data_IF_786133167699
#
_entry.id   IF_786133167699
#
_cell.length_a   1.000
_cell.length_b   1.000
_cell.length_c   1.000
_cell.angle_alpha   90.00
_cell.angle_beta   90.00
_cell.angle_gamma   90.00
#
_symmetry.space_group_name_H-M   'P 1'
#
loop_
_entity.id
_entity.type
_entity.pdbx_description
1 polymer ?
#
# COMPACT_ATOMS: atom_id res chain seq x y z
N UNK A 1 27.67 29.44 89.32
CA UNK A 1 28.07 27.91 88.77
C UNK A 1 26.39 28.29 88.14
N UNK A 2 26.30 29.09 86.92
CA UNK A 2 25.19 28.79 86.11
C UNK A 2 25.21 28.04 84.58
N UNK A 3 24.72 26.68 84.64
CA UNK A 3 24.79 25.84 83.77
C UNK A 3 23.46 26.59 82.61
N UNK A 4 23.49 26.62 81.59
CA UNK A 4 22.69 26.77 80.21
C UNK A 4 22.37 25.49 79.66
N UNK A 5 21.19 25.39 79.39
CA UNK A 5 21.05 24.10 78.47
C UNK A 5 21.32 24.60 76.96
N UNK A 6 21.94 23.85 75.99
CA UNK A 6 21.87 24.12 74.46
C UNK A 6 20.74 22.96 73.88
N UNK A 7 20.01 23.92 73.72
CA UNK A 7 18.83 23.79 72.33
C UNK A 7 19.09 23.19 71.16
N UNK A 8 19.41 21.62 70.83
CA UNK A 8 19.66 20.94 69.35
C UNK A 8 18.22 21.72 69.17
N UNK A 9 18.38 21.91 67.51
CA UNK A 9 17.25 22.71 66.64
C UNK A 9 17.37 21.49 65.44
N UNK A 10 16.49 20.14 65.46
CA UNK A 10 17.03 19.29 64.34
C UNK A 10 16.09 19.93 63.27
N UNK A 11 16.24 20.35 62.22
CA UNK A 11 16.07 20.45 60.51
C UNK A 11 15.49 19.08 59.84
N UNK A 12 14.42 19.53 60.16
CA UNK A 12 13.43 18.37 59.34
C UNK A 12 13.40 18.48 57.61
N UNK A 13 13.99 17.70 56.62
CA UNK A 13 14.16 18.18 54.92
C UNK A 13 13.13 17.19 55.14
N UNK A 14 11.84 18.06 54.48
CA UNK A 14 10.59 17.36 53.87
C UNK A 14 11.01 17.20 52.62
N UNK A 15 11.43 15.68 52.10
CA UNK A 15 11.15 16.00 50.43
C UNK A 15 9.86 15.31 50.05
N UNK A 16 9.64 16.71 48.68
CA UNK A 16 8.44 16.74 48.25
C UNK A 16 8.43 15.91 46.94
N UNK A 17 8.62 15.05 46.79
CA UNK A 17 8.13 14.22 45.38
C UNK A 17 7.21 14.95 44.80
N UNK A 18 7.56 15.17 43.51
CA UNK A 18 7.10 15.58 42.64
C UNK A 18 6.20 14.55 41.96
N UNK A 19 5.07 13.98 41.86
CA UNK A 19 4.79 13.35 41.03
C UNK A 19 4.32 13.15 39.50
N UNK A 20 5.21 13.47 38.74
CA UNK A 20 4.88 14.09 37.80
C UNK A 20 3.32 12.74 36.67
N UNK A 21 2.62 13.37 35.95
CA UNK A 21 1.60 12.54 35.32
C UNK A 21 2.43 11.75 34.09
N UNK A 22 2.26 10.59 34.31
CA UNK A 22 2.81 9.90 33.07
C UNK A 22 1.83 10.16 32.18
N UNK A 23 2.12 10.96 31.17
CA UNK A 23 0.76 10.87 30.16
C UNK A 23 1.16 9.50 29.33
N UNK A 24 -0.02 8.88 29.30
CA UNK A 24 -0.16 7.39 28.85
C UNK A 24 0.14 7.86 27.34
N UNK A 25 1.43 7.21 26.93
CA UNK A 25 1.63 7.40 25.40
C UNK A 25 0.34 7.36 24.95
N UNK A 26 0.09 8.02 23.37
CA UNK A 26 -0.85 7.59 22.59
C UNK A 26 -1.04 6.36 21.76
N UNK A 27 -2.76 6.06 21.47
CA UNK A 27 -2.47 4.64 20.98
C UNK A 27 -2.06 4.75 19.76
N UNK A 28 -1.09 4.57 19.29
CA UNK A 28 -0.48 4.53 17.82
C UNK A 28 -0.79 3.91 16.65
N UNK A 29 -1.86 3.33 16.95
CA UNK A 29 -2.99 2.30 16.11
C UNK A 29 -4.09 2.70 16.76
N UNK A 30 -5.00 3.73 16.76
CA UNK A 30 -6.19 4.04 17.23
C UNK A 30 -7.24 3.40 16.08
N UNK A 31 -7.32 3.25 15.02
CA UNK A 31 -8.32 2.60 14.31
C UNK A 31 -8.14 1.12 14.21
N UNK A 32 -7.12 0.49 15.37
CA UNK A 32 -7.09 -1.26 15.24
C UNK A 32 -7.71 -1.55 16.57
N UNK A 33 -8.28 -2.87 16.16
CA UNK A 33 -8.94 -3.21 17.82
C UNK A 33 -7.82 -4.03 18.69
N UNK A 34 -8.22 -3.89 19.89
CA UNK A 34 -6.78 -4.65 21.30
C UNK A 34 -7.13 -6.10 20.68
N UNK A 35 -5.82 -6.70 20.46
CA UNK A 35 -5.75 -8.13 19.60
C UNK A 35 -4.54 -8.37 19.77
N UNK A 36 -4.78 -9.67 18.93
CA UNK A 36 -3.36 -10.40 18.86
C UNK A 36 -2.76 -9.86 17.43
N UNK A 37 -3.03 -9.12 16.67
CA UNK A 37 -2.60 -9.08 15.60
C UNK A 37 -2.25 -7.26 15.77
N UNK A 38 -2.78 -6.72 16.12
CA UNK A 38 -2.48 -5.09 17.21
C UNK A 38 -1.30 -5.45 17.74
N UNK A 39 -1.20 -6.72 18.26
CA UNK A 39 0.06 -7.02 19.26
C UNK A 39 1.46 -7.49 18.82
N UNK A 40 0.68 -8.17 17.61
CA UNK A 40 1.76 -8.53 16.92
C UNK A 40 2.81 -7.36 15.88
N UNK A 41 1.96 -6.56 15.64
CA UNK A 41 2.85 -4.91 14.83
C UNK A 41 3.86 -4.51 16.06
N UNK A 42 2.92 -4.03 17.12
CA UNK A 42 3.82 -3.33 18.36
C UNK A 42 5.43 -4.71 18.31
N UNK A 43 4.49 -5.43 18.82
CA UNK A 43 5.73 -6.26 19.12
C UNK A 43 7.39 -6.08 18.41
N UNK A 44 6.68 -6.59 16.87
CA UNK A 44 7.93 -6.58 15.66
C UNK A 44 8.30 -5.23 15.80
N UNK A 45 7.43 -4.39 15.52
CA UNK A 45 8.61 -2.50 15.82
C UNK A 45 9.27 -2.53 16.81
N UNK A 46 8.54 -3.10 18.20
CA UNK A 46 9.55 -2.83 19.94
C UNK A 46 11.04 -3.26 19.22
N UNK A 47 10.88 -4.92 18.55
CA UNK A 47 11.97 -5.87 18.84
C UNK A 47 12.64 -5.07 18.08
N UNK A 48 12.78 -4.76 16.67
CA UNK A 48 13.87 -4.27 15.71
C UNK A 48 14.32 -2.80 15.89
N UNK A 49 13.40 -1.96 16.77
CA UNK A 49 13.80 -0.38 17.44
C UNK A 49 14.44 -0.87 18.68
N UNK A 50 14.87 -1.60 19.51
CA UNK A 50 14.50 -1.50 20.53
C UNK A 50 16.70 -1.64 20.29
N UNK A 51 17.67 -0.66 20.75
CA UNK A 51 19.18 -1.09 21.13
C UNK A 51 19.12 -1.82 21.76
N UNK A 52 20.24 -2.69 21.42
CA UNK A 52 20.59 -3.79 22.32
C UNK A 52 20.20 -5.19 22.55
N UNK A 53 18.85 -4.66 21.43
CA UNK A 53 17.83 -6.33 21.66
C UNK A 53 18.59 -7.34 20.50
N UNK A 54 18.49 -8.58 20.53
CA UNK A 54 19.16 -9.16 19.56
C UNK A 54 18.45 -9.49 18.19
N UNK A 55 17.16 -8.74 17.85
CA UNK A 55 16.34 -8.49 16.83
C UNK A 55 16.83 -7.34 16.07
N UNK A 56 17.55 -6.00 16.97
CA UNK A 56 17.89 -4.77 16.53
C UNK A 56 18.13 -4.81 14.88
N UNK A 57 17.76 -3.39 14.41
CA UNK A 57 17.74 -3.80 13.03
C UNK A 57 18.31 -2.10 12.64
N UNK A 58 19.67 -1.89 12.38
CA UNK A 58 19.49 -0.09 12.09
C UNK A 58 18.64 0.57 11.10
N UNK A 59 18.08 2.12 11.34
CA UNK A 59 17.23 2.68 10.75
C UNK A 59 17.51 2.15 9.42
N UNK A 60 18.57 2.61 8.74
CA UNK A 60 18.61 2.75 6.93
C UNK A 60 18.13 0.62 6.60
N UNK A 61 18.25 0.38 7.12
CA UNK A 61 17.85 -1.51 7.15
C UNK A 61 16.39 -1.52 7.02
N UNK A 62 15.41 -0.75 8.05
CA UNK A 62 14.00 -0.98 8.27
C UNK A 62 13.39 -0.66 7.10
N UNK A 63 13.19 -1.63 6.11
CA UNK A 63 12.44 -1.57 5.20
C UNK A 63 11.37 -1.70 5.26
N UNK A 64 9.97 -1.43 4.81
CA UNK A 64 8.41 -2.19 5.27
C UNK A 64 8.20 -1.54 3.47
N UNK A 65 7.51 -2.96 2.93
CA UNK A 65 6.44 -2.56 1.49
C UNK A 65 5.32 -3.28 1.83
N UNK A 66 4.55 -2.50 0.90
CA UNK A 66 2.73 -2.37 0.87
C UNK A 66 2.69 -3.04 -0.65
N UNK A 67 1.90 -3.75 -0.77
CA UNK A 67 0.71 -3.70 -1.99
C UNK A 67 0.00 -2.50 -1.98
N UNK A 68 -0.59 -2.44 -2.99
CA UNK A 68 -1.61 -0.90 -3.04
C UNK A 68 -2.76 -1.55 -3.24
N UNK A 69 -3.50 -2.13 -3.89
CA UNK A 69 -5.12 -2.65 -4.60
C UNK A 69 -5.33 -3.40 -3.67
N UNK A 70 -6.01 -3.65 -2.72
CA UNK A 70 -7.23 -4.18 -1.61
C UNK A 70 -6.00 -4.26 0.01
N UNK A 71 -4.23 -3.83 -0.30
CA UNK A 71 -4.13 -2.92 1.24
C UNK A 71 -4.02 -2.11 1.40
N UNK A 72 -4.11 -1.31 0.78
CA UNK A 72 -4.24 0.37 1.14
C UNK A 72 -5.57 1.18 0.81
N UNK A 73 -5.75 0.50 -0.12
CA UNK A 73 -7.06 1.22 -0.65
C UNK A 73 -8.23 -0.11 -1.42
N UNK A 74 -9.16 0.23 -1.67
CA UNK A 74 -10.16 -0.34 -2.17
C UNK A 74 -9.65 -0.99 -3.77
N UNK A 75 -9.71 -2.25 -3.81
CA UNK A 75 -10.18 -2.83 -5.21
C UNK A 75 -11.27 -3.10 -5.93
N UNK A 76 -12.36 -3.60 -5.04
CA UNK A 76 -13.71 -4.06 -5.98
C UNK A 76 -14.57 -3.15 -6.16
N UNK A 77 -15.54 -2.92 -6.95
CA UNK A 77 -15.52 -4.07 -7.67
C UNK A 77 -14.56 -4.07 -9.00
N UNK A 78 -13.75 -3.81 -9.53
CA UNK A 78 -12.10 -3.65 -9.84
C UNK A 78 -11.25 -3.02 -9.23
N UNK A 79 -10.50 -3.36 -10.26
CA UNK A 79 -8.83 -2.26 -9.94
C UNK A 79 -9.09 -1.23 -10.41
N UNK A 80 -9.00 0.10 -9.51
CA UNK A 80 -9.35 1.57 -9.83
C UNK A 80 -8.54 1.88 -11.08
N UNK A 81 -7.17 1.11 -11.69
CA UNK A 81 -6.79 1.80 -12.58
C UNK A 81 -7.33 1.15 -14.35
N UNK A 82 -7.68 -0.26 -14.45
CA UNK A 82 -8.98 -0.83 -14.72
C UNK A 82 -9.75 0.50 -15.13
N UNK A 83 -10.53 0.90 -14.21
CA UNK A 83 -11.78 2.18 -14.23
C UNK A 83 -10.88 3.08 -14.54
N UNK A 84 -10.21 3.51 -14.64
CA UNK A 84 -9.02 4.44 -15.53
C UNK A 84 -9.07 4.59 -16.64
N UNK A 85 -8.42 3.35 -17.16
CA UNK A 85 -8.08 2.62 -18.37
C UNK A 85 -9.46 2.74 -19.41
N UNK A 86 -10.91 2.23 -18.64
CA UNK A 86 -12.24 2.01 -19.14
C UNK A 86 -12.73 3.12 -19.32
N UNK A 87 -12.54 4.99 -18.85
CA UNK A 87 -12.80 5.44 -18.92
C UNK A 87 -11.93 6.44 -19.69
N UNK A 88 -10.55 6.48 -20.22
CA UNK A 88 -9.71 7.07 -21.02
C UNK A 88 -10.46 6.27 -22.63
N UNK A 89 -10.54 5.07 -22.56
CA UNK A 89 -11.22 4.73 -23.81
C UNK A 89 -12.28 5.65 -24.31
N UNK A 90 -13.18 5.56 -23.47
CA UNK A 90 -14.29 6.40 -23.66
C UNK A 90 -14.02 7.86 -24.00
N UNK A 91 -13.15 8.81 -23.67
CA UNK A 91 -12.60 9.50 -23.60
C UNK A 91 -12.16 9.76 -24.88
N UNK A 92 -11.55 8.83 -25.38
CA UNK A 92 -10.28 8.61 -27.00
C UNK A 92 -11.25 8.23 -28.09
N UNK A 93 -13.02 7.61 -27.60
CA UNK A 93 -13.42 7.28 -28.29
C UNK A 93 -13.81 8.27 -29.91
N UNK A 94 -14.04 9.44 -29.56
CA UNK A 94 -14.19 10.74 -30.40
C UNK A 94 -13.66 10.20 -31.64
N UNK A 95 -11.64 10.70 -31.28
CA UNK A 95 -10.90 10.26 -32.14
C UNK A 95 -10.93 8.98 -32.83
N UNK A 96 -11.73 7.59 -32.37
CA UNK A 96 -11.24 6.38 -32.90
C UNK A 96 -12.57 6.03 -33.08
N UNK A 97 -13.14 5.86 -34.28
CA UNK A 97 -14.73 5.55 -34.58
C UNK A 97 -14.53 4.42 -34.70
N UNK A 98 -13.80 3.53 -35.26
CA UNK A 98 -13.50 1.98 -35.10
C UNK A 98 -13.48 1.27 -34.37
N UNK A 99 -13.85 1.94 -32.62
CA UNK A 99 -13.22 1.09 -31.81
C UNK A 99 -15.02 0.99 -31.27
N UNK A 100 -15.87 1.26 -31.95
CA UNK A 100 -17.30 1.17 -31.95
C UNK A 100 -17.87 0.06 -32.59
N UNK A 101 -16.72 -0.88 -33.28
CA UNK A 101 -16.96 -2.20 -33.89
C UNK A 101 -16.00 -2.92 -33.55
N UNK A 102 -14.75 -2.75 -33.08
CA UNK A 102 -13.57 -3.29 -32.56
C UNK A 102 -13.34 -3.96 -31.13
N UNK A 103 -13.25 -4.60 -30.77
CA UNK A 103 -13.04 -5.57 -29.85
C UNK A 103 -11.44 -5.30 -29.19
N UNK A 104 -11.11 -5.39 -28.02
CA UNK A 104 -12.38 -4.77 -26.69
C UNK A 104 -12.47 -3.90 -26.59
N UNK A 105 -12.41 -3.00 -27.33
CA UNK A 105 -13.02 -1.08 -27.31
C UNK A 105 -14.61 -1.50 -27.25
N UNK A 106 -15.42 -1.95 -28.45
CA UNK A 106 -16.47 -1.93 -28.48
C UNK A 106 -17.28 -2.50 -26.68
N UNK A 107 -16.80 -3.56 -26.61
CA UNK A 107 -17.31 -4.12 -25.06
C UNK A 107 -16.75 -3.07 -24.14
N UNK A 108 -16.10 -2.25 -24.06
CA UNK A 108 -15.86 -1.10 -22.82
C UNK A 108 -16.64 0.09 -23.11
N UNK A 109 -16.90 0.30 -24.91
CA UNK A 109 -18.10 1.34 -25.31
C UNK A 109 -19.77 0.97 -24.65
N UNK A 110 -19.96 -0.24 -25.02
CA UNK A 110 -21.12 -0.74 -24.36
C UNK A 110 -21.50 -1.30 -23.28
N UNK A 111 -20.48 -1.03 -22.28
CA UNK A 111 -20.52 -2.03 -20.62
C UNK A 111 -20.57 -3.18 -20.89
N UNK A 112 -20.18 -3.68 -21.84
CA UNK A 112 -20.22 -5.40 -21.76
C UNK A 112 -19.55 -6.03 -20.92
N UNK A 113 -18.96 -6.15 -19.79
CA UNK A 113 -18.28 -6.47 -18.55
C UNK A 113 -17.70 -7.73 -19.06
N UNK A 114 -18.67 -8.52 -19.31
CA UNK A 114 -18.93 -9.87 -19.55
C UNK A 114 -17.89 -10.00 -20.84
N UNK A 115 -17.88 -9.61 -21.92
CA UNK A 115 -17.47 -9.80 -23.10
C UNK A 115 -16.21 -9.21 -22.92
N UNK A 116 -15.44 -8.21 -22.12
CA UNK A 116 -14.06 -7.37 -21.75
C UNK A 116 -13.85 -9.09 -21.03
N UNK A 117 -14.35 -9.42 -19.85
CA UNK A 117 -13.36 -9.92 -19.25
C UNK A 117 -13.36 -11.54 -19.87
N UNK A 118 -14.18 -12.13 -20.88
CA UNK A 118 -13.87 -12.87 -21.95
C UNK A 118 -12.60 -12.83 -22.80
N UNK A 119 -12.38 -11.34 -23.45
CA UNK A 119 -11.06 -11.01 -23.65
C UNK A 119 -9.62 -10.88 -23.34
N UNK A 120 -9.60 -11.86 -22.14
CA UNK A 120 -8.83 -12.06 -21.34
C UNK A 120 -7.32 -10.30 -21.48
N UNK A 121 -6.36 -11.20 -20.86
CA UNK A 121 -5.02 -10.54 -20.76
C UNK A 121 -4.69 -9.68 -22.27
N UNK A 122 -5.04 -10.44 -22.96
CA UNK A 122 -5.11 -9.99 -24.74
C UNK A 122 -5.36 -8.38 -24.95
N UNK A 123 -6.74 -8.84 -24.34
CA UNK A 123 -7.60 -7.71 -24.36
C UNK A 123 -7.37 -6.47 -23.24
N UNK A 124 -6.52 -6.84 -22.10
CA UNK A 124 -6.46 -5.96 -21.19
C UNK A 124 -5.13 -4.92 -21.99
N UNK A 125 -3.93 -6.02 -22.22
CA UNK A 125 -3.02 -5.01 -22.80
C UNK A 125 -3.45 -4.43 -23.99
N UNK A 126 -4.41 -4.72 -25.21
CA UNK A 126 -4.85 -3.41 -26.44
C UNK A 126 -5.38 -2.37 -25.41
N UNK A 127 -5.66 -2.54 -24.46
CA UNK A 127 -6.62 -1.34 -23.47
C UNK A 127 -5.79 -0.38 -23.56
N UNK A 128 -4.96 -0.86 -22.44
CA UNK A 128 -2.94 -0.37 -21.88
C UNK A 128 -2.47 0.37 -23.07
N UNK A 129 -2.36 -0.40 -24.00
CA UNK A 129 -1.56 0.04 -25.32
C UNK A 129 -2.14 1.34 -26.04
N UNK A 130 -3.48 1.24 -26.20
CA UNK A 130 -4.22 2.39 -26.72
C UNK A 130 -4.69 3.80 -25.37
N UNK A 131 -4.34 3.55 -24.38
CA UNK A 131 -5.00 4.28 -23.36
C UNK A 131 -3.23 5.03 -22.61
N UNK A 132 -2.64 4.39 -22.63
CA UNK A 132 -1.34 4.38 -21.73
C UNK A 132 0.24 5.10 -22.38
N UNK A 133 0.22 4.42 -23.75
CA UNK A 133 0.95 4.69 -24.57
C UNK A 133 0.89 5.66 -25.40
N UNK A 134 1.73 6.11 -26.75
CA UNK A 134 1.89 7.04 -27.87
C UNK A 134 2.24 8.58 -26.83
N UNK A 135 2.35 8.50 -25.96
CA UNK A 135 2.66 10.10 -25.08
C UNK A 135 3.78 10.19 -24.23
N UNK A 136 3.89 11.08 -23.84
CA UNK A 136 4.91 11.05 -22.70
C UNK A 136 4.68 11.10 -21.30
N UNK A 137 5.51 10.89 -20.52
CA UNK A 137 5.50 10.44 -19.14
C UNK A 137 5.02 11.54 -18.51
N UNK A 138 5.20 12.88 -18.42
CA UNK A 138 4.60 13.67 -17.97
C UNK A 138 3.59 14.03 -17.86
N UNK A 139 2.97 14.25 -19.66
CA UNK A 139 1.84 14.16 -20.12
C UNK A 139 0.74 12.63 -19.89
N UNK A 140 1.13 11.74 -19.25
CA UNK A 140 0.41 10.97 -19.13
C UNK A 140 0.23 11.66 -17.61
N UNK A 141 1.27 11.37 -17.04
CA UNK A 141 0.99 12.00 -15.26
C UNK A 141 0.27 13.13 -14.75
N UNK A 142 0.06 14.29 -15.76
CA UNK A 142 -0.99 14.91 -15.97
C UNK A 142 -2.93 14.59 -16.33
N UNK A 143 -2.81 13.52 -17.17
CA UNK A 143 -3.69 13.02 -17.14
C UNK A 143 -3.89 12.32 -16.26
N UNK A 144 -3.35 11.46 -15.52
CA UNK A 144 -3.86 10.73 -13.95
C UNK A 144 -4.06 11.33 -13.53
N UNK A 145 -3.76 13.01 -12.97
CA UNK A 145 -3.96 13.55 -11.96
C UNK A 145 -5.02 14.17 -11.98
N UNK A 146 -5.71 14.64 -13.49
CA UNK A 146 -6.73 15.40 -13.83
C UNK A 146 -7.82 14.18 -13.45
N UNK A 147 -7.63 12.99 -13.71
CA UNK A 147 -8.51 11.98 -13.84
C UNK A 147 -8.71 11.63 -11.80
N UNK A 148 -7.83 11.38 -11.15
CA UNK A 148 -7.84 10.66 -9.88
C UNK A 148 -8.64 11.82 -9.29
N UNK A 149 -8.16 13.19 -9.64
CA UNK A 149 -8.60 14.66 -9.04
C UNK A 149 -10.41 14.20 -8.58
N UNK A 150 -11.18 13.87 -9.41
CA UNK A 150 -12.62 14.10 -10.02
C UNK A 150 -13.28 12.45 -9.86
N UNK A 151 -12.63 11.52 -10.32
CA UNK A 151 -13.03 10.16 -9.92
C UNK A 151 -13.30 9.33 -8.50
N UNK A 152 -14.61 8.61 -9.08
CA UNK A 152 -15.19 8.16 -7.94
C UNK A 152 -15.64 6.98 -7.91
N UNK A 153 -15.81 6.67 -6.68
CA UNK A 153 -16.31 4.93 -6.63
C UNK A 153 -17.83 5.24 -6.79
N UNK A 154 -18.43 3.74 -7.77
CA UNK A 154 -19.69 4.17 -7.95
C UNK A 154 -20.76 3.46 -6.92
N UNK A 155 -19.65 2.96 -5.81
CA UNK A 155 -20.80 2.34 -4.80
C UNK A 155 -20.75 3.30 -3.76
N UNK A 156 -19.85 4.37 -3.44
CA UNK A 156 -19.42 5.28 -1.88
C UNK A 156 -19.87 6.81 -2.52
N UNK A 157 -20.06 6.53 -3.72
CA UNK A 157 -19.81 8.33 -4.34
C UNK A 157 -18.50 8.91 -4.09
N UNK A 158 -17.63 8.56 -3.02
CA UNK A 158 -16.52 9.02 -2.65
C UNK A 158 -15.28 9.14 -3.72
N UNK A 159 -14.28 10.49 -3.87
CA UNK A 159 -13.47 10.02 -4.86
C UNK A 159 -12.39 8.77 -4.10
N UNK A 160 -11.86 7.91 -5.04
CA UNK A 160 -10.61 7.16 -4.89
C UNK A 160 -9.62 7.02 -3.77
N UNK A 161 -9.25 8.11 -3.96
CA UNK A 161 -8.34 8.66 -2.90
C UNK A 161 -8.93 8.90 -1.66
N UNK A 162 -10.78 9.31 -0.86
CA UNK A 162 -10.94 9.00 0.28
C UNK A 162 -10.98 7.65 1.06
N UNK A 163 -11.14 6.27 -0.60
CA UNK A 163 -11.56 5.22 0.05
C UNK A 163 -9.80 4.58 0.23
N UNK A 164 -9.28 4.73 0.91
CA UNK A 164 -8.09 4.36 1.37
C UNK A 164 -8.38 3.98 3.39
N UNK A 165 -7.33 3.18 3.57
CA UNK A 165 -7.83 2.00 4.91
C UNK A 165 -7.24 2.96 6.14
N UNK A 166 -7.59 3.53 6.47
CA UNK A 166 -7.88 4.08 7.46
C UNK A 166 -6.21 3.46 8.93
N UNK A 167 -6.65 2.00 9.40
CA UNK A 167 -5.47 1.47 10.09
C UNK A 167 -4.16 1.08 9.12
N UNK A 168 -4.24 1.04 7.86
CA UNK A 168 -2.84 0.75 7.07
C UNK A 168 -2.28 1.85 7.36
N UNK A 169 -2.77 3.56 6.63
CA UNK A 169 -2.09 4.68 6.91
C UNK A 169 -1.76 4.86 8.36
N UNK A 170 -2.30 4.79 9.50
CA UNK A 170 -1.60 4.43 11.00
C UNK A 170 -0.62 3.33 10.86
N UNK A 171 -0.96 2.55 10.36
CA UNK A 171 0.10 1.47 10.09
C UNK A 171 1.60 2.10 9.73
N UNK A 172 1.15 2.57 8.30
CA UNK A 172 2.42 3.43 7.67
C UNK A 172 2.99 4.53 8.34
N UNK A 173 2.30 5.55 9.00
CA UNK A 173 2.68 6.58 9.80
C UNK A 173 3.35 5.66 11.38
N UNK A 174 3.01 5.01 11.80
CA UNK A 174 3.78 4.20 13.04
C UNK A 174 5.33 3.78 12.81
N UNK A 175 5.22 3.13 11.48
CA UNK A 175 6.30 2.64 11.05
C UNK A 175 7.45 3.86 10.83
N UNK A 176 6.97 4.99 10.11
CA UNK A 176 7.55 5.51 9.73
C UNK A 176 8.20 6.38 11.05
N UNK A 177 7.57 6.51 11.62
CA UNK A 177 7.67 7.17 13.52
C UNK A 177 9.06 6.40 13.75
N UNK A 178 8.70 5.35 13.64
CA UNK A 178 9.57 4.07 14.56
C UNK A 178 11.24 3.84 13.19
N UNK A 179 11.11 5.36 12.59
CA UNK A 179 12.54 5.02 11.11
C UNK A 179 12.38 3.95 10.34
N UNK A 180 11.33 3.42 9.65
CA UNK A 180 11.34 2.68 8.95
C UNK A 180 10.87 3.65 7.61
N UNK A 181 11.75 3.22 6.07
CA UNK A 181 11.45 3.51 5.08
C UNK A 181 10.22 3.06 4.24
N UNK A 182 8.84 3.12 4.32
CA UNK A 182 8.27 2.46 3.15
C UNK A 182 7.79 2.63 1.80
N UNK A 183 7.31 1.68 1.39
CA UNK A 183 7.67 1.01 0.15
C UNK A 183 6.19 1.09 -0.55
N UNK A 184 5.87 1.34 -1.82
CA UNK A 184 3.96 0.34 -2.85
C UNK A 184 5.30 -0.17 -3.46
N UNK A 185 4.79 -1.84 -3.38
CA UNK A 185 5.27 -2.48 -4.28
C UNK A 185 3.84 -3.15 -4.77
N UNK A 186 3.69 -2.48 -6.02
CA UNK A 186 2.28 -3.61 -6.54
C UNK A 186 2.48 -3.85 -8.13
N UNK A 187 1.45 -4.57 -8.20
CA UNK A 187 0.67 -5.13 -9.57
C UNK A 187 0.78 -4.22 -10.85
N UNK A 188 0.17 -2.83 -9.82
CA UNK A 188 -0.55 -1.64 -10.52
C UNK A 188 0.51 -1.11 -11.44
N UNK A 189 0.34 0.04 -12.30
CA UNK A 189 1.00 0.94 -13.55
C UNK A 189 2.13 1.23 -12.46
N UNK A 190 3.45 1.69 -12.09
CA UNK A 190 4.09 2.75 -11.55
C UNK A 190 4.19 4.27 -11.59
N UNK A 191 3.41 4.57 -12.98
CA UNK A 191 3.34 5.90 -13.42
C UNK A 191 1.62 5.85 -13.39
N UNK A 192 0.61 5.26 -12.99
CA UNK A 192 -0.28 5.84 -12.31
C UNK A 192 -0.14 5.75 -11.23
N UNK A 193 0.55 5.65 -10.46
CA UNK A 193 0.66 5.54 -8.67
C UNK A 193 1.22 6.67 -8.35
N UNK A 194 2.19 7.01 -9.10
CA UNK A 194 3.09 8.10 -8.65
C UNK A 194 2.90 9.33 -8.15
N UNK A 195 1.82 9.99 -9.70
CA UNK A 195 1.20 11.22 -9.34
C UNK A 195 0.58 11.97 -7.80
N UNK A 196 0.03 10.49 -7.04
CA UNK A 196 -0.65 10.90 -6.10
C UNK A 196 -0.42 9.90 -4.59
N UNK A 197 0.19 8.98 -5.09
CA UNK A 197 0.47 8.27 -3.44
C UNK A 197 1.30 9.01 -2.40
N UNK A 198 1.97 10.17 -3.02
CA UNK A 198 2.58 11.10 -1.72
C UNK A 198 1.58 12.13 -0.77
N UNK A 199 0.64 12.36 -1.46
CA UNK A 199 -0.68 12.90 -1.08
C UNK A 199 -1.39 12.48 -0.37
N UNK A 200 -1.74 10.97 -0.66
CA UNK A 200 -2.32 9.90 0.06
C UNK A 200 -1.70 9.14 0.55
N UNK A 201 -1.14 8.65 1.16
CA UNK A 201 -0.01 8.10 2.02
C UNK A 201 0.90 8.31 2.35
N UNK A 202 1.87 9.59 2.37
CA UNK A 202 3.12 9.86 2.03
C UNK A 202 4.00 9.33 1.76
N UNK A 203 3.60 8.27 1.00
CA UNK A 203 5.06 7.88 -0.17
C UNK A 203 5.66 8.56 -1.64
N UNK A 204 6.55 9.19 -1.55
CA UNK A 204 7.06 9.62 -2.45
C UNK A 204 7.06 8.90 -3.96
N UNK A 205 7.40 9.33 -4.73
CA UNK A 205 7.20 8.72 -6.23
C UNK A 205 8.12 7.90 -6.26
N UNK A 206 9.46 8.47 -5.82
CA UNK A 206 11.00 7.51 -5.76
C UNK A 206 10.41 5.97 -5.14
N UNK A 207 9.67 6.18 -3.77
CA UNK A 207 9.49 4.82 -3.52
C UNK A 207 8.15 3.66 -3.60
N UNK A 208 7.78 3.88 -5.23
CA UNK A 208 7.06 3.34 -5.78
C UNK A 208 7.29 2.34 -6.81
N UNK A 209 7.12 1.28 -6.30
CA UNK A 209 7.58 -0.07 -7.33
C UNK A 209 6.77 -0.61 -7.92
N UNK A 210 6.50 -0.93 -9.37
CA UNK A 210 5.11 -1.33 -9.96
C UNK A 210 5.15 -1.70 -11.53
N UNK A 211 4.29 -2.23 -12.04
CA UNK A 211 3.93 -2.82 -13.22
C UNK A 211 4.72 -1.42 -14.59
N UNK A 212 5.56 -1.69 -15.92
CA UNK A 212 5.42 -0.34 -15.97
C UNK A 212 5.70 -0.99 -17.73
N UNK A 213 5.40 0.05 -18.57
CA UNK A 213 5.64 -0.06 -20.22
C UNK A 213 7.03 0.61 -20.42
N UNK A 214 7.51 0.51 -21.80
CA UNK A 214 8.55 0.72 -22.15
C UNK A 214 8.57 1.89 -22.56
N UNK A 215 9.74 2.91 -21.99
CA UNK A 215 9.78 4.24 -22.46
C UNK A 215 11.26 4.22 -22.97
N UNK A 216 11.01 5.17 -23.80
CA UNK A 216 12.02 5.86 -25.02
C UNK A 216 12.68 7.20 -24.82
N UNK A 217 14.13 7.36 -24.73
CA UNK A 217 14.49 9.04 -24.46
C UNK A 217 14.13 9.61 -25.99
N UNK A 218 13.42 11.03 -26.06
CA UNK A 218 13.42 11.69 -27.35
C UNK A 218 13.87 12.95 -26.70
N UNK A 219 13.85 14.03 -27.56
CA UNK A 219 14.15 15.14 -27.74
C UNK A 219 12.77 15.74 -28.51
N UNK A 220 12.27 16.47 -27.58
CA UNK A 220 10.73 16.99 -28.51
C UNK A 220 11.21 18.66 -28.67
N UNK A 221 10.67 19.75 -29.44
CA UNK A 221 11.04 20.71 -29.17
C UNK A 221 12.31 21.56 -28.09
N UNK A 222 13.25 20.69 -28.16
CA UNK A 222 14.63 20.80 -27.28
C UNK A 222 14.34 20.58 -26.29
N UNK A 223 13.05 19.82 -25.75
CA UNK A 223 13.54 18.64 -24.31
C UNK A 223 13.62 17.70 -24.52
N UNK A 224 14.62 17.20 -23.65
CA UNK A 224 14.59 15.70 -23.06
C UNK A 224 13.22 14.79 -22.44
N UNK A 225 12.50 14.37 -23.38
CA UNK A 225 11.37 13.33 -22.52
C UNK A 225 10.99 11.87 -22.69
N UNK A 226 10.86 11.29 -21.99
CA UNK A 226 10.19 9.79 -21.98
C UNK A 226 9.16 9.50 -22.36
N UNK A 227 8.93 9.28 -23.48
CA UNK A 227 7.84 8.66 -24.56
C UNK A 227 7.77 7.08 -24.09
N UNK A 228 6.25 6.86 -23.98
CA UNK A 228 5.84 5.71 -23.73
C UNK A 228 4.87 4.60 -24.79
N UNK A 229 5.53 3.81 -24.61
CA UNK A 229 5.43 2.27 -25.94
C UNK A 229 4.55 1.12 -25.63
N UNK A 230 4.13 1.00 -26.31
CA UNK A 230 2.70 -0.08 -26.56
C UNK A 230 3.48 -0.89 -26.21
N UNK A 231 4.34 -1.20 -25.58
CA UNK A 231 5.12 -2.65 -25.07
C UNK A 231 5.23 -2.84 -23.79
N UNK A 232 4.89 -3.55 -22.75
CA UNK A 232 5.06 -4.15 -21.14
C UNK A 232 6.40 -4.28 -20.94
N UNK A 233 7.46 -3.59 -20.20
CA UNK A 233 8.72 -3.98 -19.64
C UNK A 233 8.29 -4.63 -18.49
N UNK A 234 8.45 -4.34 -18.06
CA UNK A 234 8.07 -5.56 -16.63
C UNK A 234 6.48 -5.23 -15.78
N UNK A 235 6.62 -6.47 -14.91
CA UNK A 235 5.51 -6.74 -14.48
C UNK A 235 5.68 -7.41 -12.94
N UNK A 236 5.04 -6.48 -11.67
CA UNK A 236 5.86 -6.19 -10.59
C UNK A 236 4.43 -7.17 -9.91
N UNK A 237 4.17 -8.46 -9.91
CA UNK A 237 2.71 -9.13 -9.62
C UNK A 237 3.67 -10.44 -9.38
N UNK A 238 3.30 -11.57 -8.27
CA UNK A 238 3.76 -12.22 -7.97
C UNK A 238 5.40 -12.38 -7.81
N UNK A 239 6.52 -13.58 -8.70
CA UNK A 239 7.72 -13.60 -8.53
C UNK A 239 8.35 -12.19 -9.16
N UNK A 240 7.14 -11.40 -9.61
CA UNK A 240 7.94 -9.95 -10.17
C UNK A 240 8.09 -9.07 -8.77
N UNK A 241 7.34 -8.86 -7.82
CA UNK A 241 7.79 -8.61 -6.91
C UNK A 241 9.05 -8.46 -6.06
N UNK A 242 9.72 -9.71 -6.06
CA UNK A 242 10.48 -9.55 -5.34
C UNK A 242 11.90 -9.11 -6.44
N UNK A 243 12.03 -9.06 -7.64
CA UNK A 243 12.37 -8.70 -8.51
C UNK A 243 12.46 -6.97 -8.54
N UNK A 244 11.37 -6.81 -9.00
CA UNK A 244 10.95 -4.85 -8.46
C UNK A 244 11.77 -4.68 -7.15
N UNK A 245 11.72 -5.46 -6.40
CA UNK A 245 12.14 -4.81 -4.74
C UNK A 245 13.71 -4.62 -4.81
N UNK A 246 14.31 -5.82 -5.48
CA UNK A 246 15.64 -5.87 -5.67
C UNK A 246 16.13 -4.95 -6.47
N UNK A 247 15.41 -4.29 -8.00
CA UNK A 247 15.64 -3.48 -8.66
C UNK A 247 15.82 -2.43 -8.31
N UNK A 248 14.57 -1.53 -7.38
CA UNK A 248 13.92 -0.69 -7.72
C UNK A 248 14.96 0.03 -5.62
N UNK A 249 14.51 -0.72 -4.63
CA UNK A 249 15.55 -0.85 -3.50
C UNK A 249 16.78 -1.15 -2.73
N UNK A 250 16.84 -2.30 -3.91
CA UNK A 250 18.34 -2.93 -3.44
C UNK A 250 18.84 -3.47 -1.81
N UNK A 251 17.42 -3.60 -1.31
CA UNK A 251 17.35 -3.88 0.19
C UNK A 251 16.37 -4.94 0.32
N UNK A 252 16.37 -6.28 0.86
CA UNK A 252 15.32 -7.03 1.54
C UNK A 252 14.63 -6.28 2.60
N UNK A 253 13.22 -6.69 2.34
CA UNK A 253 12.13 -6.01 3.93
C UNK A 253 12.39 -6.54 4.67
N UNK A 254 12.08 -6.01 5.90
CA UNK A 254 12.08 -6.85 7.17
C UNK A 254 10.21 -6.67 7.64
N UNK A 255 9.30 -6.04 6.78
CA UNK A 255 8.00 -5.84 6.91
C UNK A 255 6.82 -5.90 5.54
N UNK A 256 6.36 -6.81 5.26
CA UNK A 256 5.78 -7.04 4.06
C UNK A 256 4.63 -6.90 4.08
N UNK A 257 3.30 -6.25 3.71
CA UNK A 257 1.50 -6.00 3.71
C UNK A 257 1.33 -6.47 2.19
N UNK A 258 0.42 -7.51 2.25
CA UNK A 258 -0.63 -7.46 1.10
C UNK A 258 -1.94 -8.46 1.29
N UNK A 259 -2.44 -8.51 0.15
CA UNK A 259 -3.48 -9.04 -0.03
C UNK A 259 -4.60 -10.02 -0.66
N UNK A 260 -3.64 -10.25 -0.73
CA UNK A 260 -3.96 -11.70 -2.59
C UNK A 260 -2.76 -12.88 -2.59
N UNK A 261 -3.16 -13.57 -3.09
CA UNK A 261 -1.94 -14.67 -3.50
C UNK A 261 -0.69 -14.03 -5.01
N UNK A 262 -0.96 -12.96 -5.58
CA UNK A 262 -0.20 -11.68 -5.88
C UNK A 262 0.75 -11.36 -5.19
N UNK A 263 0.86 -11.02 -3.47
CA UNK A 263 1.52 -10.52 -2.82
C UNK A 263 2.25 -11.90 -2.11
N UNK A 264 1.97 -13.11 -2.18
CA UNK A 264 2.98 -14.58 -1.99
C UNK A 264 4.40 -14.48 -1.68
N UNK A 265 5.15 -13.97 -3.04
CA UNK A 265 6.74 -14.12 -3.29
C UNK A 265 7.11 -13.00 -2.26
N UNK A 266 6.47 -11.69 -2.34
CA UNK A 266 7.00 -10.64 -1.76
C UNK A 266 6.89 -10.76 -0.41
N UNK A 267 6.21 -11.79 0.09
CA UNK A 267 5.71 -11.94 1.71
C UNK A 267 6.89 -13.34 1.93
N UNK A 268 7.22 -13.82 1.57
CA UNK A 268 7.93 -15.32 1.52
C UNK A 268 9.26 -14.65 1.62
N UNK A 269 9.45 -14.06 0.09
CA UNK A 269 10.60 -13.15 -0.05
C UNK A 269 11.03 -12.38 1.25
N UNK A 270 10.23 -11.58 1.93
CA UNK A 270 10.24 -10.97 3.27
C UNK A 270 10.72 -11.66 4.36
N UNK A 271 9.98 -12.85 4.79
CA UNK A 271 9.95 -13.55 5.59
C UNK A 271 10.71 -15.37 5.82
N UNK A 272 10.91 -15.62 4.90
CA UNK A 272 11.23 -16.90 4.31
C UNK A 272 12.98 -17.11 4.54
N UNK A 273 13.37 -17.88 5.59
CA UNK A 273 14.43 -18.08 5.81
C UNK A 273 15.67 -16.81 6.10
N UNK A 274 15.15 -15.84 6.88
CA UNK A 274 15.66 -14.66 7.32
C UNK A 274 16.05 -14.45 8.53
N UNK A 275 17.04 -14.12 8.84
CA UNK A 275 17.73 -13.81 10.23
C UNK A 275 16.79 -12.78 11.09
N UNK A 276 16.93 -12.79 12.32
CA UNK A 276 16.24 -11.94 13.09
C UNK A 276 14.83 -12.01 12.74
N UNK A 277 14.35 -11.18 13.61
CA UNK A 277 12.56 -10.34 13.54
C UNK A 277 12.16 -10.24 12.04
N UNK A 278 10.93 -10.82 11.50
CA UNK A 278 10.27 -10.56 9.91
C UNK A 278 8.80 -10.18 10.68
N UNK A 279 8.18 -9.55 9.83
CA UNK A 279 6.61 -9.09 9.84
C UNK A 279 6.12 -9.75 8.32
N UNK A 280 4.96 -10.62 8.40
CA UNK A 280 4.64 -10.74 6.60
C UNK A 280 3.00 -10.55 7.39
N UNK A 281 2.42 -9.75 6.59
CA UNK A 281 0.56 -9.80 6.87
C UNK A 281 0.16 -9.59 6.09
N UNK A 282 -0.87 -10.25 5.70
CA UNK A 282 -1.95 -10.51 4.83
C UNK A 282 -3.48 -9.78 5.57
N UNK A 283 -3.75 -9.03 4.66
CA UNK A 283 -5.54 -8.58 4.50
C UNK A 283 -6.56 -9.29 3.77
N UNK A 284 -7.30 -10.14 4.70
CA UNK A 284 -8.47 -10.63 4.97
C UNK A 284 -9.41 -10.09 4.88
N UNK A 285 -10.20 -9.61 3.40
CA UNK A 285 -11.68 -9.18 3.51
C UNK A 285 -12.72 -9.50 3.51
N UNK A 286 -12.88 -9.44 5.21
CA UNK A 286 -14.41 -10.07 5.48
C UNK A 286 -15.51 -9.44 5.86
N UNK A 287 -15.13 -8.41 5.76
CA UNK A 287 -16.17 -6.79 6.03
C UNK A 287 -17.27 -6.26 4.77
N UNK A 288 -17.93 -7.54 4.39
CA UNK A 288 -18.98 -7.25 3.60
C UNK A 288 -19.82 -6.16 4.17
N UNK A 289 -20.24 -5.29 5.01
CA UNK A 289 -20.70 -4.31 5.54
C UNK A 289 -20.60 -3.12 5.58
N UNK A 290 -19.32 -3.13 5.57
CA UNK A 290 -17.91 -1.55 5.93
C UNK A 290 -17.45 -1.34 4.30
N UNK A 291 -17.37 -2.54 3.70
CA UNK A 291 -16.61 -2.81 2.98
C UNK A 291 -17.01 -3.64 1.58
N UNK A 292 -15.85 -4.91 0.82
CA UNK A 292 -16.26 -6.06 0.32
C UNK A 292 -15.55 -6.77 0.86
N UNK A 293 -16.77 -8.32 1.16
CA UNK A 293 -16.02 -9.09 1.84
C UNK A 293 -15.69 -10.84 0.50
N UNK A 294 -14.21 -10.83 0.12
CA UNK A 294 -14.05 -11.24 -0.89
C UNK A 294 -12.86 -12.08 -0.14
N UNK A 295 -12.38 -13.57 -0.90
CA UNK A 295 -11.65 -14.21 -0.72
C UNK A 295 -11.21 -15.30 -2.12
N UNK A 296 -11.60 -16.32 -2.20
CA UNK A 296 -11.00 -17.61 -2.98
C UNK A 296 -11.65 -17.04 -4.46
N UNK A 297 -13.14 -16.89 -4.44
CA UNK A 297 -14.07 -16.77 -5.53
C UNK A 297 -13.92 -15.50 -6.43
N UNK A 298 -12.80 -14.86 -6.40
CA UNK A 298 -12.59 -13.69 -7.08
C UNK A 298 -12.22 -13.49 -8.24
N UNK A 299 -12.50 -12.34 -8.66
CA UNK A 299 -11.48 -12.02 -10.44
C UNK A 299 -10.45 -11.28 -9.56
N UNK A 300 -10.62 -10.37 -8.68
CA UNK A 300 -9.50 -9.49 -8.48
C UNK A 300 -9.32 -9.50 -6.74
N UNK A 301 -7.85 -9.58 -6.50
CA UNK A 301 -7.45 -9.98 -5.42
C UNK A 301 -7.98 -11.02 -4.79
N UNK A 302 -7.53 -11.87 -5.88
CA UNK A 302 -7.95 -13.82 -4.93
C UNK A 302 -7.17 -13.88 -3.84
N UNK A 303 -7.40 -14.07 -2.48
CA UNK A 303 -6.73 -14.81 -1.51
C UNK A 303 -6.75 -16.12 -1.44
N UNK A 304 -6.45 -17.19 -2.01
CA UNK A 304 -6.35 -18.45 -1.82
C UNK A 304 -5.59 -19.55 -1.20
N UNK A 305 -4.73 -19.45 -2.12
CA UNK A 305 -2.77 -20.59 -1.38
C UNK A 305 -2.28 -19.53 -0.20
N UNK A 306 -2.26 -18.18 0.01
CA UNK A 306 -1.46 -17.48 0.83
C UNK A 306 -2.15 -17.66 1.79
N UNK A 307 -3.80 -17.47 2.06
CA UNK A 307 -4.59 -18.41 3.38
C UNK A 307 -4.34 -19.24 4.06
N UNK A 308 -4.22 -19.93 2.60
CA UNK A 308 -3.98 -21.47 3.52
C UNK A 308 -2.63 -21.70 4.46
N UNK A 309 -1.46 -21.06 3.42
CA UNK A 309 -0.61 -21.32 4.21
C UNK A 309 0.18 -19.98 4.96
N UNK A 310 -0.43 -19.17 5.21
CA UNK A 310 -0.17 -18.26 6.61
C UNK A 310 0.56 -18.63 7.65
N UNK A 311 -0.32 -19.54 8.25
CA UNK A 311 -0.14 -20.31 9.50
C UNK A 311 1.58 -20.61 9.24
N UNK A 312 1.57 -21.92 8.61
CA UNK A 312 2.74 -22.19 8.41
C UNK A 312 3.97 -21.26 8.04
N UNK A 313 4.01 -20.30 6.86
CA UNK A 313 4.84 -19.29 7.46
C UNK A 313 5.27 -18.54 7.94
N UNK A 314 4.31 -18.50 9.40
CA UNK A 314 4.34 -17.16 10.22
C UNK A 314 3.90 -16.18 9.70
N UNK A 315 2.88 -15.87 8.85
CA UNK A 315 2.29 -14.39 8.66
C UNK A 315 0.94 -14.68 9.50
N UNK A 316 0.66 -13.09 9.41
CA UNK A 316 -0.95 -12.77 10.75
C UNK A 316 -1.34 -12.68 9.33
N UNK A 317 -2.83 -13.33 9.33
CA UNK A 317 -3.93 -12.39 9.03
C UNK A 317 -4.83 -12.01 9.86
N UNK A 318 -4.92 -10.57 8.74
CA UNK A 318 -5.22 -9.59 9.18
C UNK A 318 -7.19 -9.80 8.90
N UNK A 319 -7.82 -10.37 9.59
CA UNK A 319 -9.65 -10.40 9.58
C UNK A 319 -9.65 -8.75 9.72
N UNK A 320 -10.48 -8.15 8.76
CA UNK A 320 -11.03 -6.73 8.69
C UNK A 320 -12.05 -6.55 9.27
N UNK A 321 -12.83 -7.59 9.29
CA UNK A 321 -14.27 -7.30 10.52
C UNK A 321 -13.94 -7.05 11.65
N UNK A 322 -13.31 -8.27 11.95
CA UNK A 322 -12.73 -7.84 13.52
C UNK A 322 -11.72 -7.02 14.16
N UNK A 323 -10.26 -7.68 13.09
CA UNK A 323 -8.69 -6.22 13.30
C UNK A 323 -9.06 -4.61 13.64
N UNK A 324 -10.08 -4.45 12.58
CA UNK A 324 -9.85 -3.02 12.49
C UNK A 324 -11.61 -2.37 12.82
N UNK A 325 -11.22 -1.43 14.33
CA UNK A 325 -12.09 -0.31 14.47
C UNK A 325 -12.74 0.04 13.23
N UNK A 326 -12.10 1.02 12.53
CA UNK A 326 -12.77 1.83 11.21
C UNK A 326 -12.02 1.50 10.31
N UNK A 327 -12.49 1.21 8.75
CA UNK A 327 -11.96 0.94 8.21
C UNK A 327 -11.65 2.04 6.98
N UNK A 328 -12.78 3.43 6.83
CA UNK A 328 -11.94 4.27 6.16
C UNK A 328 -12.04 5.46 6.96
N UNK A 329 -11.01 6.17 6.19
CA UNK A 329 -11.19 7.97 7.33
C UNK A 329 -12.33 8.29 7.24
N UNK A 330 -12.49 9.43 8.32
CA UNK A 330 -13.99 10.23 8.50
C UNK A 330 -13.48 11.60 8.07
#
# INVERSE_FOLDING_TARGET
MFHSPVRTLALGVASLVLAFPVLAAEDPLPSWNDGATKEAIVAFVDAVTTEGSANYVAPDDRIATFDNDGTLWVEHPMYTQLTFALDRVKALAPEHPEWATTQPFQAVLEGDMKTLAAAGEKGLLQIVAATHAGMSTDEFEAIVTDWIATAKDPKWGKPYTELVYQPMLELMDYLRANGFETYIVSGGGIEFMRPWTEAVYGVAPANVVGSSIKTEYKVVDGKGVLMRLPDVAFIDDKEGKPVGINSHIGKRPIAAFGNSDGDYQMLEYTTAGATGARLGMIVHHTDGAREYAYDRDTPFGKLDKALDDAPAQGWVVIDMAKDWKTVFPQ
#
